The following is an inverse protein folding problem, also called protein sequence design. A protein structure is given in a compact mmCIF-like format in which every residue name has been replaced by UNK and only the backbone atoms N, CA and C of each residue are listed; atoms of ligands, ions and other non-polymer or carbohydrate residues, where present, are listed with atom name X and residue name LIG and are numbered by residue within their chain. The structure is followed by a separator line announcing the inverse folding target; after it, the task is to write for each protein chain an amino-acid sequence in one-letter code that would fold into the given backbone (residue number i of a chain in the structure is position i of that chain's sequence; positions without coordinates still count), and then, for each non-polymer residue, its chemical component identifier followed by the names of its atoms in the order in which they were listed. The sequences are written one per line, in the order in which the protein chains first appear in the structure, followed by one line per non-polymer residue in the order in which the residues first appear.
data_IF_559551566159
#
_entry.id   IF_559551566159
#
_cell.length_a   1.000
_cell.length_b   1.000
_cell.length_c   1.000
_cell.angle_alpha   90.00
_cell.angle_beta   90.00
_cell.angle_gamma   90.00
#
_symmetry.space_group_name_H-M   'P 1'
#
loop_
_entity.id
_entity.type
_entity.pdbx_description
1 polymer ?
#
# COMPACT_ATOMS: atom_id res chain seq x y z
N UNK A 1 12.36 -5.63 -3.71
CA UNK A 1 11.40 -7.34 -3.91
C UNK A 1 10.99 -7.24 -5.65
N UNK A 2 10.59 -8.64 -5.45
CA UNK A 2 10.82 -9.27 -7.43
C UNK A 2 8.88 -8.61 -8.15
N UNK A 3 9.17 -8.25 -9.13
CA UNK A 3 7.86 -7.25 -9.12
C UNK A 3 6.37 -8.64 -9.10
N UNK A 4 6.65 -9.77 -9.58
CA UNK A 4 5.80 -10.97 -9.45
C UNK A 4 5.64 -11.09 -8.05
N UNK A 5 6.50 -10.84 -7.21
CA UNK A 5 5.95 -10.97 -5.24
C UNK A 5 5.03 -9.69 -4.81
N UNK A 6 4.97 -8.82 -6.14
CA UNK A 6 4.10 -7.70 -5.83
C UNK A 6 3.01 -7.80 -6.17
N UNK A 7 2.38 -8.21 -7.17
CA UNK A 7 1.74 -8.67 -7.81
C UNK A 7 0.64 -9.71 -7.08
N UNK A 8 1.10 -10.71 -6.64
CA UNK A 8 0.40 -12.03 -5.81
C UNK A 8 0.43 -11.16 -4.91
N UNK A 9 0.51 -10.13 -4.31
CA UNK A 9 0.26 -9.54 -2.90
C UNK A 9 -1.10 -8.55 -3.12
N UNK A 10 -0.41 -7.93 -4.40
CA UNK A 10 -1.95 -7.00 -4.67
C UNK A 10 -2.88 -8.16 -5.06
N UNK A 11 -2.99 -9.21 -5.78
CA UNK A 11 -4.03 -10.09 -6.01
C UNK A 11 -4.63 -10.34 -4.91
N UNK A 12 -3.92 -10.99 -4.02
CA UNK A 12 -4.66 -11.14 -2.78
C UNK A 12 -5.67 -10.57 -1.96
N UNK A 13 -5.29 -9.12 -2.13
CA UNK A 13 -5.97 -7.94 -1.45
C UNK A 13 -6.75 -7.30 -2.37
N UNK A 14 -6.83 -7.29 -3.68
CA UNK A 14 -7.84 -7.55 -4.19
C UNK A 14 -8.90 -8.81 -4.09
N UNK A 15 -8.57 -9.60 -4.17
CA UNK A 15 -9.88 -10.60 -4.19
C UNK A 15 -10.37 -10.04 -2.74
N UNK A 16 -9.47 -10.02 -1.43
CA UNK A 16 -9.83 -9.83 0.00
C UNK A 16 -11.55 -8.75 -0.23
N UNK A 17 -10.94 -7.61 -1.35
CA UNK A 17 -11.80 -6.63 -1.57
C UNK A 17 -13.39 -6.89 -2.22
N UNK A 18 -12.62 -7.47 -3.14
CA UNK A 18 -13.64 -8.33 -3.72
C UNK A 18 -14.91 -9.21 -3.13
N UNK A 19 -14.56 -9.87 -2.09
CA UNK A 19 -15.12 -10.75 -1.20
C UNK A 19 -16.38 -9.81 -0.63
N UNK A 20 -15.67 -8.74 0.35
CA UNK A 20 -15.87 -8.13 1.41
C UNK A 20 -16.82 -7.09 0.59
N UNK A 21 -16.90 -6.54 -0.71
CA UNK A 21 -17.63 -5.48 -1.06
C UNK A 21 -18.88 -6.44 -2.07
N UNK A 22 -18.61 -7.81 -1.77
CA UNK A 22 -19.23 -8.58 -2.82
C UNK A 22 -19.28 -8.17 -4.56
N UNK A 23 -18.21 -7.32 -5.00
CA UNK A 23 -18.20 -6.90 -6.08
C UNK A 23 -16.90 -7.40 -6.80
N UNK A 24 -16.69 -7.21 -8.14
CA UNK A 24 -15.19 -7.65 -8.69
C UNK A 24 -14.52 -5.90 -8.37
N UNK A 25 -13.05 -6.54 -8.17
CA UNK A 25 -12.36 -5.53 -7.81
C UNK A 25 -11.12 -6.11 -9.24
N UNK A 26 -10.61 -4.89 -9.71
CA UNK A 26 -9.67 -5.35 -10.93
C UNK A 26 -8.17 -4.64 -10.61
N UNK A 27 -6.77 -5.38 -10.46
CA UNK A 27 -6.22 -4.66 -10.67
C UNK A 27 -5.46 -3.75 -11.73
N UNK A 28 -4.83 -2.94 -12.06
CA UNK A 28 -4.20 -1.90 -13.24
C UNK A 28 -3.19 -2.63 -13.45
N UNK A 29 -3.09 -2.48 -15.36
CA UNK A 29 -2.09 -3.36 -15.72
C UNK A 29 -1.14 -2.82 -16.05
N UNK A 30 0.25 -2.77 -15.89
CA UNK A 30 1.16 -1.94 -16.56
C UNK A 30 1.38 -0.61 -15.64
N UNK A 31 2.34 0.14 -16.17
CA UNK A 31 2.53 1.23 -15.17
C UNK A 31 1.45 2.24 -15.57
N UNK A 32 0.26 2.34 -14.24
CA UNK A 32 -0.34 3.26 -13.96
C UNK A 32 -0.40 3.78 -12.69
N UNK A 33 -0.21 5.07 -12.58
CA UNK A 33 0.27 6.03 -10.99
C UNK A 33 -1.04 6.31 -10.66
N UNK A 34 -1.86 6.11 -10.78
CA UNK A 34 -3.29 6.74 -10.06
C UNK A 34 -4.18 5.92 -8.60
N UNK A 35 -4.00 4.62 -8.89
CA UNK A 35 -4.42 3.56 -7.98
C UNK A 35 -3.50 2.33 -8.46
N UNK A 36 -3.58 1.11 -7.47
CA UNK A 36 -3.05 -0.09 -7.93
C UNK A 36 -4.67 -1.23 -8.18
N UNK A 37 -5.68 -0.77 -7.42
CA UNK A 37 -6.81 -1.87 -8.16
C UNK A 37 -8.36 -0.56 -7.92
N UNK A 38 -9.07 -1.38 -8.55
CA UNK A 38 -10.50 -0.56 -9.04
C UNK A 38 -11.78 -1.38 -8.76
N UNK A 39 -12.91 -0.92 -7.89
CA UNK A 39 -14.15 -1.27 -8.46
C UNK A 39 -14.98 -0.56 -8.79
N UNK A 40 -15.42 -0.92 -10.26
CA UNK A 40 -16.14 0.24 -11.09
C UNK A 40 -17.76 0.49 -9.94
N UNK A 41 -18.45 -0.71 -9.50
CA UNK A 41 -19.64 -0.60 -9.07
C UNK A 41 -19.69 0.27 -7.99
N UNK A 42 -18.28 0.36 -7.11
CA UNK A 42 -18.52 0.95 -5.91
C UNK A 42 -17.41 2.38 -5.82
N UNK A 43 -17.34 2.48 -7.06
CA UNK A 43 -16.62 3.57 -7.39
C UNK A 43 -14.95 3.44 -5.99
N UNK A 44 -14.78 2.62 -5.92
CA UNK A 44 -13.20 2.69 -4.71
C UNK A 44 -11.94 2.31 -5.59
N UNK A 45 -11.28 3.08 -5.33
CA UNK A 45 -9.66 2.47 -6.12
C UNK A 45 -8.97 2.69 -4.86
N UNK A 46 -7.79 1.50 -4.94
CA UNK A 46 -7.13 1.58 -3.64
C UNK A 46 -5.19 1.85 -4.53
N UNK A 47 -4.39 2.10 -3.48
CA UNK A 47 -3.34 2.21 -3.08
C UNK A 47 -2.48 1.24 -2.58
N UNK A 48 -1.53 0.19 -3.30
CA UNK A 48 -0.84 -0.44 -1.98
C UNK A 48 0.25 -0.51 -2.02
N UNK A 49 0.83 -0.29 -0.88
CA UNK A 49 2.57 -0.22 -0.45
C UNK A 49 2.89 -1.13 0.66
N UNK A 50 4.26 -1.54 0.10
CA UNK A 50 4.60 -2.70 0.97
C UNK A 50 5.67 -2.18 1.90
N UNK A 51 5.74 -2.21 2.97
CA UNK A 51 6.01 -1.63 3.93
C UNK A 51 7.18 -2.49 4.77
N UNK A 52 8.17 -3.53 4.36
CA UNK A 52 9.27 -4.01 5.00
C UNK A 52 9.89 -3.66 6.68
N UNK A 53 9.91 -2.67 6.41
CA UNK A 53 11.29 -1.72 7.63
C UNK A 53 9.96 -1.48 8.58
N UNK A 54 8.29 -0.79 8.24
CA UNK A 54 7.71 -0.41 9.67
C UNK A 54 7.75 -1.05 10.84
N UNK A 55 7.92 -2.42 11.05
CA UNK A 55 8.17 -3.03 12.43
C UNK A 55 9.54 -2.51 12.53
N UNK A 56 10.23 -2.28 12.00
CA UNK A 56 11.68 -2.19 12.79
C UNK A 56 11.57 -0.56 12.72
N UNK A 57 10.95 0.25 12.43
CA UNK A 57 11.82 1.57 12.13
C UNK A 57 10.60 2.20 13.28
N UNK A 58 9.23 1.85 13.72
CA UNK A 58 8.18 2.07 14.28
C UNK A 58 7.94 3.59 13.66
N UNK A 59 7.58 3.45 11.93
CA UNK A 59 7.19 4.29 11.75
C UNK A 59 6.37 3.58 9.97
N UNK A 60 5.19 3.80 9.83
CA UNK A 60 5.00 4.08 8.33
C UNK A 60 5.21 5.42 7.64
N UNK A 61 6.17 4.59 5.96
CA UNK A 61 6.74 5.97 5.15
C UNK A 61 5.71 5.88 4.00
N UNK A 62 5.08 6.94 4.19
CA UNK A 62 4.28 7.81 3.20
C UNK A 62 5.14 8.73 2.11
N UNK A 63 5.07 8.17 0.87
CA UNK A 63 5.57 8.67 -0.32
C UNK A 63 4.68 10.30 -0.98
N UNK A 64 5.15 11.18 -1.04
CA UNK A 64 4.34 12.66 -1.78
C UNK A 64 5.62 12.90 -2.75
N UNK A 65 6.51 12.72 -3.11
CA UNK A 65 7.57 13.17 -3.90
C UNK A 65 8.26 11.75 -4.54
N UNK A 66 8.62 11.80 -5.86
CA UNK A 66 10.15 10.89 -6.50
C UNK A 66 10.76 11.66 -7.23
N UNK A 67 12.06 12.00 -7.46
CA UNK A 67 12.77 12.49 -8.14
C UNK A 67 12.27 14.49 -8.49
N UNK A 68 12.13 14.72 -7.10
CA UNK A 68 11.43 16.26 -6.88
C UNK A 68 10.14 16.51 -8.07
N UNK A 69 9.00 15.34 -8.34
CA UNK A 69 7.84 15.67 -8.88
C UNK A 69 6.70 14.61 -8.04
N UNK A 70 5.53 15.34 -7.99
CA UNK A 70 4.46 14.79 -7.30
C UNK A 70 4.38 13.35 -7.56
N UNK A 71 4.78 12.56 -6.39
CA UNK A 71 4.06 10.74 -6.69
C UNK A 71 3.31 10.70 -5.18
N UNK A 72 3.45 9.34 -5.17
CA UNK A 72 2.19 8.58 -4.20
C UNK A 72 1.33 9.37 -3.78
N UNK A 73 0.79 9.48 -2.27
CA UNK A 73 -0.21 10.49 -1.61
C UNK A 73 -0.02 11.71 -2.06
N UNK A 74 0.46 12.60 -3.12
CA UNK A 74 0.79 13.91 -3.96
C UNK A 74 -0.26 13.70 -5.23
N UNK A 75 0.11 12.87 -5.50
CA UNK A 75 -0.81 12.69 -6.87
C UNK A 75 -1.79 11.35 -7.04
N UNK A 76 -1.81 10.52 -6.32
CA UNK A 76 -2.58 9.10 -6.16
C UNK A 76 -4.58 9.90 -6.03
N UNK A 77 -5.25 8.98 -7.23
CA UNK A 77 -6.49 9.07 -7.04
C UNK A 77 -7.08 7.92 -6.30
N UNK A 78 -6.08 7.37 -5.73
CA UNK A 78 -6.59 5.80 -4.97
C UNK A 78 -7.89 6.82 -2.88
N UNK A 79 -8.85 6.55 -3.27
CA UNK A 79 -9.68 6.76 -1.85
C UNK A 79 -9.05 5.85 -1.03
N UNK A 80 -8.74 4.85 -0.98
CA UNK A 80 -7.89 3.87 0.29
C UNK A 80 -6.23 3.59 0.00
N UNK A 81 -5.75 3.66 0.94
CA UNK A 81 -4.31 3.57 0.69
C UNK A 81 -4.06 2.47 1.94
N UNK A 82 -3.71 1.08 1.55
CA UNK A 82 -3.13 -0.06 2.14
C UNK A 82 -1.77 -0.11 1.92
N UNK A 83 -1.42 -0.05 3.56
CA UNK A 83 -0.13 -0.55 3.68
C UNK A 83 0.31 -2.14 4.36
N UNK A 84 1.04 -2.74 3.61
CA UNK A 84 1.48 -4.01 3.94
C UNK A 84 2.58 -4.34 4.59
N UNK A 85 2.47 -4.74 5.90
CA UNK A 85 3.48 -4.98 6.72
C UNK A 85 3.76 -6.49 6.48
N UNK A 86 5.02 -7.18 6.64
CA UNK A 86 5.04 -8.61 7.06
C UNK A 86 5.18 -8.74 7.86
N UNK A 87 4.27 -9.69 8.76
CA UNK A 87 4.35 -10.39 10.17
C UNK A 87 5.55 -11.71 10.28
N UNK A 88 5.59 -12.78 8.92
CA UNK A 88 6.67 -13.45 8.57
C UNK A 88 6.90 -13.79 7.43
N UNK A 89 7.25 -14.83 6.68
CA UNK A 89 7.52 -15.11 5.58
C UNK A 89 6.11 -15.45 4.98
N UNK A 90 5.36 -15.65 5.24
CA UNK A 90 3.75 -16.04 4.98
C UNK A 90 2.55 -15.02 5.17
N UNK A 91 2.70 -14.41 5.97
CA UNK A 91 1.89 -13.52 6.86
C UNK A 91 2.26 -12.11 6.70
N UNK A 92 0.90 -11.47 5.96
CA UNK A 92 0.71 -10.08 5.85
C UNK A 92 -0.06 -9.60 6.56
N UNK A 93 0.43 -8.30 7.80
CA UNK A 93 -0.92 -7.35 8.14
C UNK A 93 -1.21 -6.15 6.76
N UNK A 94 -2.45 -5.73 6.60
CA UNK A 94 -2.56 -4.98 5.77
C UNK A 94 -3.31 -3.90 6.63
N UNK A 95 -3.08 -2.42 6.76
CA UNK A 95 -3.47 -0.95 7.26
C UNK A 95 -4.41 -0.68 6.21
N UNK A 96 -5.65 -0.39 6.25
CA UNK A 96 -5.97 0.24 5.50
C UNK A 96 -6.25 1.72 6.03
N UNK A 97 -6.17 2.81 5.29
CA UNK A 97 -6.52 4.25 5.08
C UNK A 97 -7.15 5.05 4.33
N UNK A 98 -7.98 6.12 4.87
CA UNK A 98 -8.76 6.94 3.78
C UNK A 98 -7.71 8.01 3.61
N UNK A 99 -7.13 8.30 2.14
CA UNK A 99 -6.50 8.89 1.48
C UNK A 99 -6.27 10.47 1.87
N UNK A 100 -7.90 11.03 2.18
CA UNK A 100 -7.78 12.39 2.30
C UNK A 100 -7.70 12.73 3.98
N UNK A 101 -8.05 11.61 4.31
CA UNK A 101 -7.97 11.65 6.18
C UNK A 101 -6.21 11.65 5.85
N UNK A 102 -5.31 10.56 5.76
CA UNK A 102 -4.36 10.54 5.07
C UNK A 102 -3.29 12.29 5.28
N UNK A 103 -4.21 12.64 4.11
CA UNK A 103 -3.40 14.41 3.06
C UNK A 103 -3.65 15.30 4.31
N UNK A 104 -5.03 14.80 5.07
CA UNK A 104 -4.76 16.11 5.89
C UNK A 104 -4.15 16.15 7.35
N UNK A 105 -4.22 14.60 8.06
CA UNK A 105 -3.05 14.64 9.14
C UNK A 105 -1.69 14.82 8.56
N UNK A 106 -0.99 14.64 7.14
CA UNK A 106 0.18 14.13 7.32
C UNK A 106 0.54 15.63 6.61
N UNK A 107 -0.26 16.67 6.30
CA UNK A 107 0.12 17.95 6.30
C UNK A 107 1.27 19.12 6.93
N UNK A 108 1.00 18.76 8.48
CA UNK A 108 2.31 18.96 9.18
C UNK A 108 3.06 18.93 9.97
N UNK A 109 3.15 17.29 9.34
CA UNK A 109 4.60 16.62 9.24
C UNK A 109 5.61 16.57 8.23
N UNK A 110 6.53 16.72 9.21
CA UNK A 110 7.93 17.07 8.17
C UNK A 110 8.43 16.25 7.02
N UNK A 111 8.63 16.69 5.94
CA UNK A 111 8.89 15.67 5.13
C UNK A 111 10.42 15.01 5.31
N UNK A 112 11.34 14.04 4.75
CA UNK A 112 12.64 13.57 4.37
C UNK A 112 12.31 13.16 3.48
N UNK A 113 13.94 12.62 2.78
CA UNK A 113 14.37 11.77 1.43
C UNK A 113 14.58 11.12 2.16
N UNK A 114 14.02 9.98 1.65
CA UNK A 114 14.64 8.21 1.67
C UNK A 114 14.41 7.48 0.52
N UNK A 115 14.64 6.37 0.69
CA UNK A 115 14.65 5.39 -0.18
C UNK A 115 15.31 4.84 -1.34
N UNK A 116 15.91 4.44 -2.28
CA UNK A 116 17.25 4.10 -3.02
C UNK A 116 17.42 5.47 -3.62
N UNK A 117 19.07 5.78 -2.71
CA UNK A 117 19.29 7.36 -3.92
C UNK A 117 19.03 8.31 -3.04
N UNK A 118 18.26 8.09 -2.13
CA UNK A 118 17.19 9.56 -1.46
C UNK A 118 16.70 10.28 -2.52
N UNK A 119 15.90 9.31 -3.36
CA UNK A 119 15.09 9.73 -4.42
C UNK A 119 13.45 10.27 -4.01
N UNK A 120 12.77 9.37 -2.90
CA UNK A 120 12.03 9.65 -3.05
C UNK A 120 11.81 10.75 -1.46
N UNK A 121 10.69 11.37 -1.37
CA UNK A 121 10.26 12.52 -0.43
C UNK A 121 8.95 11.81 0.32
N UNK A 122 9.46 11.30 1.35
CA UNK A 122 8.47 10.69 2.13
C UNK A 122 8.00 11.91 3.47
N UNK A 123 6.84 11.37 4.02
CA UNK A 123 6.15 11.45 5.42
C UNK A 123 6.16 10.13 6.38
N UNK A 124 7.00 10.66 7.73
CA UNK A 124 6.63 9.41 8.36
C UNK A 124 5.53 9.44 9.50
N UNK A 125 5.02 8.45 9.84
CA UNK A 125 3.47 8.65 11.06
C UNK A 125 4.01 7.52 11.87
N UNK A 126 4.28 7.83 13.19
CA UNK A 126 4.56 6.67 14.37
C UNK A 126 3.47 5.88 14.10
N UNK A 127 3.82 4.25 14.28
CA UNK A 127 3.43 3.05 13.82
C UNK A 127 2.26 2.75 14.75
N UNK A 128 1.90 3.11 15.88
CA UNK A 128 0.92 2.93 17.03
C UNK A 128 0.01 4.54 16.87
N UNK A 129 0.30 5.53 16.32
CA UNK A 129 -0.34 6.97 15.69
C UNK A 129 -1.25 6.68 14.75
N UNK A 130 -1.14 6.19 13.45
CA UNK A 130 -1.14 5.50 12.29
C UNK A 130 -2.18 4.51 12.19
N UNK A 131 -1.66 3.33 12.95
CA UNK A 131 -2.63 2.59 13.24
C UNK A 131 -4.33 3.09 13.99
N UNK A 132 -4.09 3.75 15.31
CA UNK A 132 -5.14 4.78 15.18
C UNK A 132 -6.19 5.11 14.36
N UNK A 133 -5.64 5.59 13.34
CA UNK A 133 -6.62 6.47 12.09
C UNK A 133 -7.49 5.96 10.90
N UNK A 134 -6.80 3.80 10.84
CA UNK A 134 -7.29 2.90 9.93
C UNK A 134 -8.57 3.50 9.83
N UNK A 135 -9.20 2.50 8.50
CA UNK A 135 -10.36 2.39 8.77
C UNK A 135 -10.36 1.15 8.90
N UNK A 136 -9.75 0.42 8.31
CA UNK A 136 -9.39 -1.40 8.06
C UNK A 136 -8.66 -1.91 8.53
N UNK A 137 -8.39 -3.16 9.52
CA UNK A 137 -7.15 -3.73 9.07
C UNK A 137 -7.23 -5.39 8.97
N UNK A 138 -6.87 -6.28 8.16
CA UNK A 138 -6.87 -7.46 7.58
C UNK A 138 -5.32 -8.18 7.71
N UNK A 139 -5.53 -9.46 7.81
CA UNK A 139 -4.33 -10.48 7.64
C UNK A 139 -4.47 -11.15 6.46
N UNK A 140 -3.34 -10.70 5.57
CA UNK A 140 -3.50 -11.97 4.15
C UNK A 140 -2.31 -13.13 3.94
N UNK A 141 -2.16 -14.54 3.86
CA UNK A 141 -1.81 -15.56 3.91
C UNK A 141 -1.19 -15.56 2.46
N UNK A 142 0.33 -15.66 2.25
CA UNK A 142 0.33 -16.10 0.92
C UNK A 142 1.06 -16.92 0.86
N UNK A 143 0.19 -18.26 0.12
CA UNK A 143 0.99 -20.00 -0.13
C UNK A 143 2.13 -19.45 -1.33
N UNK A 144 3.14 -19.60 -1.25
CA UNK A 144 4.32 -19.27 -2.27
C UNK A 144 4.04 -20.81 -2.83
N UNK A 145 3.67 -22.06 -2.43
CA UNK A 145 3.66 -23.27 -3.21
C UNK A 145 2.75 -22.90 -4.53
N UNK A 146 1.82 -22.27 -4.37
CA UNK A 146 0.78 -21.79 -5.32
C UNK A 146 1.75 -21.05 -6.45
N UNK A 147 2.78 -20.75 -6.63
CA UNK A 147 3.18 -20.07 -7.24
C UNK A 147 5.33 -20.50 -7.37
N UNK A 148 5.44 -21.47 -6.93
CA UNK A 148 6.39 -22.12 -7.20
C UNK A 148 7.30 -22.44 -8.59
N UNK A 149 6.00 -22.33 -9.72
CA UNK A 149 7.14 -22.33 -10.96
C UNK A 149 7.79 -21.18 -11.71
N UNK A 150 7.81 -19.95 -10.83
CA UNK A 150 8.24 -18.80 -11.04
C UNK A 150 9.87 -18.54 -10.38
N UNK A 151 10.06 -19.31 -9.97
CA UNK A 151 11.61 -19.01 -9.27
C UNK A 151 12.61 -20.06 -9.88
N UNK A 152 12.23 -20.21 -11.03
CA UNK A 152 13.70 -20.79 -11.65
C UNK A 152 13.72 -19.85 -12.76
#
# INVERSE_FOLDING_TARGET
MNHKVTRIIEQEICDRYAKKLRQPMFLAVGYFKDYDAISYSRNLNIEIKFEAKARQTHNFAFEVSYRGKPSGLASTRAKKWVHVVPLDERRMNCYEFDVETLRKRLRDVPSLWAGDRKASEIKLLPFLEATRMRTDQFEINIDWTLYQPYWK
#
